data_IF_888103244244
#
_entry.id   IF_888103244244
#
_cell.length_a   1.000
_cell.length_b   1.000
_cell.length_c   1.000
_cell.angle_alpha   90.00
_cell.angle_beta   90.00
_cell.angle_gamma   90.00
#
_symmetry.space_group_name_H-M   'P 1'
#
loop_
_entity.id
_entity.type
_entity.pdbx_description
1 polymer ?
#
# COMPACT_ATOMS: atom_id res chain seq x y z
N UNK A 1 4.59 -8.66 15.55
CA UNK A 1 4.09 -7.39 16.29
C UNK A 1 4.78 -6.41 16.44
N UNK A 2 4.49 -4.51 16.25
CA UNK A 2 5.14 -3.69 16.29
C UNK A 2 4.81 -3.33 17.54
N UNK A 3 5.39 -3.47 19.02
CA UNK A 3 5.07 -3.34 20.38
C UNK A 3 4.37 -1.87 20.60
N UNK A 4 5.02 -0.61 19.74
CA UNK A 4 4.85 0.54 20.37
C UNK A 4 3.32 1.23 19.64
N UNK A 5 2.82 0.25 18.57
CA UNK A 5 1.24 0.07 18.07
C UNK A 5 0.68 -0.94 18.34
N UNK A 6 0.61 -1.90 19.28
CA UNK A 6 0.26 -2.76 20.00
C UNK A 6 -1.10 -2.74 20.46
N UNK A 7 -1.00 -1.28 21.08
CA UNK A 7 -2.61 -0.55 22.02
C UNK A 7 -3.42 0.09 20.80
N UNK A 8 -3.42 0.07 19.40
CA UNK A 8 -4.28 0.35 18.79
C UNK A 8 -5.41 -0.30 18.29
N UNK A 9 -6.75 -0.37 18.43
CA UNK A 9 -7.52 -0.82 17.98
C UNK A 9 -7.89 -0.76 16.40
N UNK A 10 -7.76 -1.50 15.40
CA UNK A 10 -7.91 -1.82 13.81
C UNK A 10 -6.77 -2.45 13.43
N UNK A 11 -6.35 -2.22 12.26
CA UNK A 11 -5.83 -2.37 10.78
C UNK A 11 -4.63 -2.21 11.36
N UNK A 12 -3.21 -2.19 11.72
CA UNK A 12 -1.90 -1.68 11.27
C UNK A 12 -1.42 -2.27 9.81
N UNK A 13 -1.09 -1.19 8.98
CA UNK A 13 -0.50 -1.82 7.78
C UNK A 13 0.99 -2.05 7.56
N UNK A 14 1.17 -2.73 6.08
CA UNK A 14 2.73 -2.35 5.63
C UNK A 14 2.27 -2.09 4.52
N UNK A 15 2.88 -1.49 3.57
CA UNK A 15 3.20 -1.13 2.00
C UNK A 15 4.39 -1.65 1.64
N UNK A 16 4.24 -1.85 0.49
CA UNK A 16 4.58 -2.58 -0.77
C UNK A 16 5.20 -1.90 -1.30
N UNK A 17 5.93 -1.09 -2.27
CA UNK A 17 6.22 -0.38 -3.82
C UNK A 17 7.08 -1.62 -4.73
N UNK A 18 6.33 -1.86 -5.16
CA UNK A 18 6.41 -3.15 -6.16
C UNK A 18 6.76 -2.85 -7.71
N UNK A 19 7.41 -2.92 -8.87
CA UNK A 19 7.25 -2.80 -10.02
C UNK A 19 7.72 -4.51 -10.73
N UNK A 20 6.52 -4.70 -11.75
CA UNK A 20 6.38 -5.40 -12.61
C UNK A 20 8.22 -5.56 -13.64
N UNK A 21 8.43 -6.72 -13.72
CA UNK A 21 9.83 -6.83 -14.41
C UNK A 21 9.86 -6.46 -15.83
N UNK A 22 9.02 -7.06 -16.75
CA UNK A 22 8.40 -7.02 -18.14
C UNK A 22 7.48 -5.49 -18.49
N UNK A 23 6.52 -5.04 -17.93
CA UNK A 23 5.82 -3.75 -18.37
C UNK A 23 6.23 -2.33 -17.71
N UNK A 24 7.36 -2.43 -16.98
CA UNK A 24 7.74 -1.43 -15.74
C UNK A 24 6.74 -1.16 -15.14
N UNK A 25 5.44 -1.63 -15.11
CA UNK A 25 3.96 -0.77 -14.45
C UNK A 25 4.61 -0.87 -12.80
N UNK A 26 4.17 0.36 -11.67
CA UNK A 26 4.35 0.51 -10.72
C UNK A 26 3.22 0.19 -9.60
N UNK A 27 3.19 -0.56 -8.62
CA UNK A 27 2.42 -0.68 -8.07
C UNK A 27 2.36 -0.17 -6.38
N UNK A 28 1.50 0.39 -5.87
CA UNK A 28 1.51 0.24 -4.41
C UNK A 28 0.52 -0.88 -3.67
N UNK A 29 1.09 -1.57 -3.06
CA UNK A 29 0.12 -3.08 -2.06
C UNK A 29 0.15 -2.49 -0.59
N UNK A 30 -1.16 -1.72 -0.25
CA UNK A 30 -1.25 -1.35 1.30
C UNK A 30 -2.13 -3.30 1.82
N UNK A 31 -1.46 -3.84 2.54
CA UNK A 31 -2.24 -4.81 3.13
C UNK A 31 -1.99 -4.91 5.07
N UNK A 32 -2.63 -5.84 5.59
CA UNK A 32 -2.50 -5.70 6.92
C UNK A 32 -1.01 -5.98 7.32
N UNK A 33 -0.43 -5.61 8.15
CA UNK A 33 0.87 -5.91 9.29
C UNK A 33 1.44 -7.18 8.77
N UNK A 34 0.40 -7.99 9.70
CA UNK A 34 0.95 -9.44 9.77
C UNK A 34 0.13 -10.47 8.57
N UNK A 35 -0.43 -10.12 7.43
CA UNK A 35 -1.08 -10.54 6.14
C UNK A 35 0.69 -11.41 5.69
N UNK A 36 0.49 -12.52 5.53
CA UNK A 36 1.61 -13.34 5.12
C UNK A 36 0.80 -12.88 3.19
N UNK A 37 1.99 -12.74 2.28
CA UNK A 37 1.91 -12.40 1.02
C UNK A 37 3.10 -13.37 0.06
N UNK A 38 2.76 -14.24 -1.00
CA UNK A 38 3.68 -14.44 -1.62
C UNK A 38 3.19 -13.42 -2.99
N UNK A 39 3.89 -12.80 -3.62
CA UNK A 39 4.77 -11.97 -4.39
C UNK A 39 4.13 -12.62 -5.53
N UNK A 40 4.03 -13.93 -5.65
CA UNK A 40 4.00 -14.45 -7.38
C UNK A 40 2.42 -14.77 -7.28
N UNK A 41 1.56 -15.08 -6.46
CA UNK A 41 0.45 -15.28 -6.13
C UNK A 41 -0.20 -13.99 -6.30
N UNK A 42 0.18 -12.81 -5.76
CA UNK A 42 -0.21 -11.28 -6.11
C UNK A 42 0.28 -10.69 -7.44
N UNK A 43 1.30 -11.05 -8.08
CA UNK A 43 1.31 -11.40 -9.50
C UNK A 43 0.33 -11.81 -10.70
N UNK A 44 0.14 -12.98 -10.37
CA UNK A 44 -0.93 -13.98 -10.96
C UNK A 44 -2.27 -12.77 -11.09
N UNK A 45 -2.77 -12.52 -9.59
CA UNK A 45 -3.94 -11.76 -9.75
C UNK A 45 -4.05 -10.64 -9.94
N UNK A 46 -2.87 -9.76 -10.08
CA UNK A 46 -3.12 -8.88 -10.93
C UNK A 46 -2.68 -8.99 -12.67
N UNK A 47 -2.39 -9.78 -12.93
CA UNK A 47 -2.94 -10.27 -14.66
C UNK A 47 -1.47 -9.78 -15.08
N UNK A 48 0.05 -10.35 -14.09
CA UNK A 48 1.18 -10.44 -15.09
C UNK A 48 2.07 -11.06 -14.98
N UNK A 49 0.93 -12.49 -14.20
CA UNK A 49 2.09 -13.68 -14.77
C UNK A 49 2.85 -13.95 -13.50
N UNK A 50 2.91 -15.20 -12.90
CA UNK A 50 3.67 -15.56 -11.95
C UNK A 50 5.27 -15.15 -12.21
N UNK A 51 5.63 -14.42 -10.72
CA UNK A 51 6.92 -14.12 -10.63
C UNK A 51 7.86 -12.76 -11.30
N UNK A 52 6.85 -12.10 -12.28
CA UNK A 52 6.83 -10.64 -12.65
C UNK A 52 6.93 -9.56 -11.92
N UNK A 53 6.32 -9.66 -10.89
CA UNK A 53 6.55 -8.50 -9.66
C UNK A 53 7.36 -8.73 -8.73
N UNK A 54 8.44 -7.41 -8.07
CA UNK A 54 9.40 -7.13 -7.03
C UNK A 54 9.18 -6.09 -6.67
N UNK A 55 10.04 -5.80 -5.40
CA UNK A 55 9.91 -4.50 -4.95
C UNK A 55 10.63 -3.32 -5.80
N UNK A 56 9.97 -2.60 -5.50
CA UNK A 56 10.71 -1.38 -6.80
C UNK A 56 11.95 -0.36 -6.02
N UNK A 57 13.01 -0.24 -6.56
CA UNK A 57 14.48 0.32 -6.24
C UNK A 57 13.99 1.75 -5.56
N UNK A 58 14.89 2.11 -4.28
CA UNK A 58 14.54 3.58 -3.25
C UNK A 58 14.24 4.48 -4.78
N UNK A 59 15.01 5.08 -5.46
CA UNK A 59 15.44 6.02 -6.41
C UNK A 59 13.74 6.45 -7.17
N UNK A 60 13.28 5.21 -7.04
CA UNK A 60 11.73 5.30 -8.02
C UNK A 60 10.76 5.48 -6.88
N UNK A 61 11.24 5.23 -5.74
CA UNK A 61 10.12 5.46 -4.73
C UNK A 61 10.19 7.01 -4.09
N UNK A 62 11.72 7.55 -4.50
CA UNK A 62 11.76 8.39 -4.10
C UNK A 62 11.62 9.89 -5.26
N UNK A 63 11.76 9.16 -6.61
CA UNK A 63 10.97 9.81 -7.90
C UNK A 63 9.80 10.08 -7.49
N UNK A 64 8.69 9.04 -7.37
CA UNK A 64 7.34 8.68 -7.38
C UNK A 64 6.79 8.97 -5.94
N UNK A 65 7.24 8.88 -5.01
CA UNK A 65 6.64 8.73 -3.63
C UNK A 65 7.14 9.79 -3.08
N UNK A 66 8.21 10.18 -2.75
CA UNK A 66 8.84 11.14 -2.01
C UNK A 66 9.42 10.61 -0.82
N UNK A 67 9.55 9.73 -0.77
CA UNK A 67 10.03 8.96 0.83
C UNK A 67 10.77 8.18 0.00
N UNK A 68 11.73 7.80 1.21
CA UNK A 68 12.70 6.46 1.01
C UNK A 68 12.27 5.03 1.55
N UNK A 69 13.33 4.10 2.01
CA UNK A 69 12.69 2.70 1.79
C UNK A 69 12.57 2.86 3.75
N UNK A 70 11.63 1.87 4.12
CA UNK A 70 10.93 2.01 5.56
C UNK A 70 10.00 2.89 5.53
N UNK A 71 9.86 3.97 4.39
CA UNK A 71 8.83 5.12 4.53
C UNK A 71 7.15 4.78 3.80
N UNK A 72 7.34 3.39 3.15
CA UNK A 72 6.43 3.46 2.28
C UNK A 72 5.01 3.76 2.62
N UNK A 73 4.03 4.11 2.10
CA UNK A 73 2.67 4.86 2.53
C UNK A 73 1.40 4.37 1.25
N UNK A 74 0.56 4.26 1.63
CA UNK A 74 -0.71 4.92 0.54
C UNK A 74 -0.70 6.12 0.63
N UNK A 75 -0.35 7.30 1.73
CA UNK A 75 -0.29 8.75 1.86
C UNK A 75 0.39 9.39 0.75
N UNK A 76 1.47 8.52 0.84
CA UNK A 76 2.80 9.19 -0.31
C UNK A 76 1.85 9.00 -1.94
N UNK A 77 0.89 8.52 -1.76
CA UNK A 77 0.21 8.91 -3.64
C UNK A 77 -0.19 10.12 -3.79
N UNK A 78 -0.22 10.94 -2.73
CA UNK A 78 -0.42 12.42 -3.16
C UNK A 78 0.89 13.09 -4.01
N UNK A 79 1.72 12.65 -3.73
CA UNK A 79 3.31 13.04 -4.39
C UNK A 79 2.86 12.79 -6.14
N UNK A 80 2.37 11.40 -6.26
CA UNK A 80 2.58 10.50 -7.50
C UNK A 80 1.31 11.54 -8.51
N UNK A 81 1.67 12.71 -8.84
CA UNK A 81 0.72 13.89 -9.61
C UNK A 81 1.05 13.20 -11.22
N UNK A 82 1.54 12.80 -11.63
CA UNK A 82 1.70 12.02 -12.74
C UNK A 82 0.75 10.48 -13.07
N UNK A 83 0.25 10.43 -11.77
CA UNK A 83 -0.57 8.97 -11.37
C UNK A 83 -0.02 7.44 -12.32
N UNK A 84 1.14 7.44 -11.99
CA UNK A 84 2.10 6.38 -12.27
C UNK A 84 2.18 5.31 -11.72
N UNK A 85 1.82 5.18 -10.60
CA UNK A 85 1.65 4.13 -9.28
C UNK A 85 0.38 3.69 -9.73
N UNK A 86 0.07 2.51 -9.48
CA UNK A 86 -1.62 2.04 -9.41
C UNK A 86 -1.69 1.29 -7.80
N UNK A 87 -2.35 1.89 -7.20
CA UNK A 87 -2.79 1.54 -6.03
C UNK A 87 -3.69 -0.33 -6.05
N UNK A 88 -3.02 -0.99 -4.85
CA UNK A 88 -3.80 -1.91 -4.70
C UNK A 88 -4.24 -1.94 -2.97
N UNK A 89 -5.36 -2.41 -2.53
CA UNK A 89 -5.49 -2.20 -1.34
C UNK A 89 -6.12 -3.63 -0.83
N UNK A 90 -5.62 -4.47 0.05
CA UNK A 90 -6.09 -5.20 0.82
C UNK A 90 -7.71 -4.90 1.40
N UNK A 91 -8.60 -6.20 0.83
CA UNK A 91 -10.05 -5.82 0.76
C UNK A 91 -10.47 -5.68 2.56
N UNK A 92 -9.63 -6.53 3.18
CA UNK A 92 -9.95 -6.41 4.89
C UNK A 92 -9.67 -5.12 5.47
N UNK A 93 -8.81 -3.79 4.63
CA UNK A 93 -8.56 -2.92 5.51
C UNK A 93 -9.77 -2.27 5.38
N UNK A 94 -10.88 -2.39 4.27
CA UNK A 94 -11.70 -1.79 3.88
C UNK A 94 -12.96 -2.23 4.14
N UNK A 95 -13.58 -3.00 4.15
CA UNK A 95 -15.00 -4.16 4.74
C UNK A 95 -14.62 -5.37 5.27
N UNK A 96 -13.47 -5.18 6.61
CA UNK A 96 -13.09 -6.33 7.18
C UNK A 96 -13.80 -5.44 9.04
N UNK A 97 -14.10 -4.72 8.61
CA UNK A 97 -14.86 -3.85 9.88
C UNK A 97 -14.26 -2.86 10.69
N UNK A 98 -12.72 -2.50 10.43
CA UNK A 98 -12.03 -1.83 11.21
C UNK A 98 -12.97 -0.74 11.17
N UNK A 99 -12.57 0.41 12.42
CA UNK A 99 -12.84 1.56 12.90
C UNK A 99 -11.39 2.60 12.47
N UNK A 100 -10.74 2.17 12.20
CA UNK A 100 -9.50 2.74 12.27
C UNK A 100 -8.81 1.36 11.38
N UNK A 101 -7.72 2.25 10.22
CA UNK A 101 -6.65 1.83 9.89
C UNK A 101 -5.88 2.62 9.69
N UNK A 102 -4.27 2.28 10.14
CA UNK A 102 -3.49 2.44 10.17
C UNK A 102 -1.90 3.04 9.26
N UNK A 103 -1.19 3.91 8.98
CA UNK A 103 -0.30 4.36 8.08
C UNK A 103 0.65 5.04 9.17
N UNK A 104 1.31 4.68 8.01
CA UNK A 104 3.20 5.84 7.91
C UNK A 104 2.61 7.25 7.63
N UNK A 105 2.42 8.30 7.84
CA UNK A 105 2.48 9.33 7.74
C UNK A 105 3.37 10.04 6.88
N UNK A 106 4.43 8.81 5.67
CA UNK A 106 5.43 9.66 5.09
C UNK A 106 6.83 9.65 6.27
N UNK A 107 6.51 9.25 7.29
CA UNK A 107 7.71 9.03 8.17
C UNK A 107 7.52 7.92 9.20
N UNK A 108 8.06 6.54 9.28
CA UNK A 108 8.33 5.84 9.75
C UNK A 108 8.14 6.14 11.60
N UNK A 109 8.59 7.28 12.17
CA UNK A 109 8.65 7.88 13.59
C UNK A 109 7.21 7.83 14.34
N UNK A 110 6.03 7.88 12.83
CA UNK A 110 4.99 7.81 13.78
C UNK A 110 3.95 7.08 12.84
N UNK A 111 2.05 7.12 13.40
CA UNK A 111 1.49 6.23 12.43
C UNK A 111 0.33 7.62 12.81
N UNK A 112 -0.44 7.58 11.59
CA UNK A 112 -1.82 7.89 11.82
C UNK A 112 -2.85 6.92 11.33
N UNK A 113 -3.74 7.17 12.04
CA UNK A 113 -5.45 6.30 12.05
C UNK A 113 -6.14 6.97 11.17
N UNK A 114 -6.73 6.50 10.38
CA UNK A 114 -8.32 7.40 9.27
C UNK A 114 -9.10 6.08 9.35
N UNK A 115 -10.07 6.51 8.70
CA UNK A 115 -11.56 5.84 8.60
C UNK A 115 -11.42 5.45 7.28
N UNK A 116 -11.82 3.86 7.23
CA UNK A 116 -11.42 3.46 6.06
C UNK A 116 -12.24 4.62 4.85
N UNK A 117 -12.96 5.06 4.84
CA UNK A 117 -13.83 5.65 3.99
C UNK A 117 -12.90 6.79 3.59
N UNK A 118 -12.08 7.87 4.39
CA UNK A 118 -11.53 8.86 4.49
C UNK A 118 -10.22 8.23 3.80
N UNK A 119 -9.76 7.33 3.65
CA UNK A 119 -8.82 6.50 2.81
C UNK A 119 -9.03 6.12 1.58
N UNK A 120 -10.51 5.64 1.28
CA UNK A 120 -11.07 5.97 -0.09
C UNK A 120 -11.36 6.93 -0.92
N UNK A 121 -11.51 8.09 0.10
CA UNK A 121 -11.62 9.66 -0.66
C UNK A 121 -10.64 9.98 -0.60
N UNK A 122 -9.27 9.95 -0.22
CA UNK A 122 -7.99 10.67 -0.21
C UNK A 122 -7.70 9.43 -1.33
N UNK A 123 -7.65 8.21 -1.21
CA UNK A 123 -7.53 7.67 -3.06
C UNK A 123 -8.09 8.31 -4.15
N UNK A 124 -9.03 8.48 -3.83
CA UNK A 124 -10.11 9.06 -5.57
C UNK A 124 -9.43 10.23 -5.47
N UNK A 125 -9.59 11.41 -4.61
CA UNK A 125 -9.07 12.41 -4.63
C UNK A 125 -7.60 13.07 -5.55
N UNK A 126 -7.18 11.80 -4.87
CA UNK A 126 -5.38 12.16 -5.14
C UNK A 126 -5.41 11.28 -6.39
N UNK A 127 -6.65 10.87 -7.13
CA UNK A 127 -6.60 9.98 -8.80
C UNK A 127 -6.10 8.60 -8.60
N UNK A 128 -5.78 7.95 -7.35
CA UNK A 128 -5.39 6.50 -7.46
C UNK A 128 -6.50 5.78 -6.69
N UNK A 129 -7.63 5.73 -7.41
CA UNK A 129 -8.17 4.60 -7.22
C UNK A 129 -8.19 3.03 -7.25
N UNK A 130 -8.22 2.74 -6.00
CA UNK A 130 -7.60 1.25 -5.40
C UNK A 130 -8.48 0.08 -6.27
N UNK A 131 -7.52 -0.93 -6.82
CA UNK A 131 -7.75 -2.52 -7.19
C UNK A 131 -7.78 -2.98 -5.68
N UNK A 132 -9.06 -2.95 -5.53
CA UNK A 132 -9.44 -4.01 -4.17
C UNK A 132 -8.87 -5.59 -4.50
N UNK A 133 -8.59 -6.02 -3.21
CA UNK A 133 -8.20 -7.66 -3.86
C UNK A 133 -8.09 -8.00 -2.28
N UNK A 134 -8.62 -9.34 -1.80
CA UNK A 134 -8.74 -10.25 -1.18
C UNK A 134 -7.53 -11.65 -1.34
N UNK A 135 -7.12 -11.37 0.37
CA UNK A 135 -5.96 -12.28 0.57
C UNK A 135 -5.94 -13.47 1.46
N UNK A 136 -7.21 -13.53 1.59
CA UNK A 136 -7.93 -14.91 2.40
C UNK A 136 -8.16 -16.40 1.79
#
# INVERSE_FOLDING_TARGET
MMPHVAHLSGAVTKNLFLKDKKKKSLWLLSVRHDRQLNLSDVSKRLGLGAGNLRLADESLMLEKLKVGQGCATALALFCDTERSVRMVLDHDLTHGGHQRVYFHPMTNSATMGLKPDDLLRFLKETGHEPLVLSFD
#
